data_IF_269170350676
#
_entry.id   IF_269170350676
#
_cell.length_a   1.000
_cell.length_b   1.000
_cell.length_c   1.000
_cell.angle_alpha   90.00
_cell.angle_beta   90.00
_cell.angle_gamma   90.00
#
_symmetry.space_group_name_H-M   'P 1'
#
loop_
_entity.id
_entity.type
_entity.pdbx_description
1 polymer ?
#
# COMPACT_ATOMS: atom_id res chain seq x y z
N UNK A 1 -25.50 -12.95 -13.16
CA UNK A 1 -25.24 -11.55 -12.81
C UNK A 1 -26.14 -10.78 -13.19
N UNK A 2 -26.92 -10.00 -11.96
CA UNK A 2 -28.31 -9.37 -12.49
C UNK A 2 -28.05 -8.15 -13.04
N UNK A 3 -28.83 -7.31 -13.99
CA UNK A 3 -29.19 -6.42 -14.45
C UNK A 3 -28.77 -5.08 -13.00
N UNK A 4 -28.65 -4.99 -12.10
CA UNK A 4 -28.66 -4.82 -10.88
C UNK A 4 -27.47 -4.25 -10.49
N UNK A 5 -27.11 -5.56 -10.44
CA UNK A 5 -25.47 -5.85 -9.66
C UNK A 5 -24.10 -5.33 -10.91
N UNK A 6 -24.75 -5.20 -12.63
CA UNK A 6 -23.82 -4.86 -13.96
C UNK A 6 -24.45 -3.27 -13.21
N UNK A 7 -25.35 -2.57 -12.75
CA UNK A 7 -25.70 -1.23 -12.51
C UNK A 7 -24.55 -0.69 -11.76
N UNK A 8 -24.40 -1.37 -10.24
CA UNK A 8 -24.00 -0.80 -9.41
C UNK A 8 -21.99 -1.04 -9.48
N UNK A 9 -21.57 -1.51 -10.64
CA UNK A 9 -19.91 -1.93 -10.88
C UNK A 9 -20.28 -0.80 -11.92
N UNK A 10 -20.93 -0.49 -12.71
CA UNK A 10 -20.86 0.99 -13.89
C UNK A 10 -20.83 2.05 -12.95
N UNK A 11 -21.65 2.24 -12.00
CA UNK A 11 -21.56 3.58 -10.92
C UNK A 11 -20.73 3.53 -10.41
N UNK A 12 -19.86 2.60 -9.50
CA UNK A 12 -18.63 2.56 -8.88
C UNK A 12 -17.60 2.94 -10.08
N UNK A 13 -17.35 2.25 -11.03
CA UNK A 13 -16.20 2.65 -11.97
C UNK A 13 -15.90 4.05 -12.33
N UNK A 14 -17.61 4.20 -12.67
CA UNK A 14 -18.19 6.05 -12.98
C UNK A 14 -17.26 7.21 -12.00
N UNK A 15 -17.70 6.61 -10.75
CA UNK A 15 -16.84 7.72 -9.44
C UNK A 15 -15.78 7.46 -9.49
N UNK A 16 -14.97 6.14 -9.77
CA UNK A 16 -13.79 6.10 -9.32
C UNK A 16 -13.42 6.64 -10.72
N UNK A 17 -13.47 6.86 -11.84
CA UNK A 17 -12.87 7.73 -12.90
C UNK A 17 -12.89 9.33 -12.46
N UNK A 18 -13.96 10.00 -11.91
CA UNK A 18 -14.10 11.24 -11.57
C UNK A 18 -13.55 11.78 -10.70
N UNK A 19 -12.80 10.89 -9.33
CA UNK A 19 -12.53 11.01 -8.06
C UNK A 19 -10.84 11.71 -8.28
N UNK A 20 -10.29 11.73 -9.67
CA UNK A 20 -9.23 11.80 -9.79
C UNK A 20 -9.15 13.36 -10.38
N UNK A 21 -8.18 14.30 -9.62
CA UNK A 21 -8.47 16.00 -10.26
C UNK A 21 -7.93 16.08 -11.57
N UNK A 22 -6.54 15.33 -12.39
CA UNK A 22 -6.73 15.16 -13.51
C UNK A 22 -7.57 14.83 -14.40
N UNK A 23 -8.30 13.77 -14.29
CA UNK A 23 -9.19 13.16 -15.28
C UNK A 23 -10.87 14.35 -15.18
N UNK A 24 -11.19 15.16 -13.78
CA UNK A 24 -12.26 16.01 -13.37
C UNK A 24 -11.47 17.52 -14.94
N UNK A 25 -10.06 17.81 -14.30
CA UNK A 25 -9.63 18.77 -15.45
C UNK A 25 -9.90 18.48 -17.06
N UNK A 26 -9.25 16.95 -17.48
CA UNK A 26 -9.56 16.80 -18.72
C UNK A 26 -11.16 16.69 -19.38
N UNK A 27 -11.97 16.56 -18.03
CA UNK A 27 -13.50 16.57 -18.75
C UNK A 27 -14.16 17.95 -18.69
N UNK A 28 -13.45 18.93 -17.89
CA UNK A 28 -13.71 20.55 -18.11
C UNK A 28 -13.46 21.02 -19.47
N UNK A 29 -11.62 20.94 -19.14
CA UNK A 29 -11.25 21.25 -20.91
C UNK A 29 -11.51 20.71 -21.82
N UNK A 30 -11.96 19.43 -22.24
CA UNK A 30 -12.50 19.15 -23.19
C UNK A 30 -14.51 19.48 -23.73
N UNK A 31 -15.03 19.65 -22.90
CA UNK A 31 -16.12 20.29 -23.34
C UNK A 31 -15.88 22.28 -23.12
N UNK A 32 -15.10 23.02 -22.66
CA UNK A 32 -14.53 24.15 -23.43
C UNK A 32 -14.18 24.25 -24.27
N UNK A 33 -13.36 23.54 -24.82
CA UNK A 33 -12.45 23.36 -26.32
C UNK A 33 -13.54 22.34 -27.52
N UNK A 34 -13.86 21.76 -27.07
CA UNK A 34 -15.42 20.59 -27.96
C UNK A 34 -14.28 19.53 -28.50
N UNK A 35 -13.20 19.98 -28.88
CA UNK A 35 -12.06 19.50 -29.22
C UNK A 35 -10.71 19.63 -29.00
N UNK A 36 -10.15 18.52 -28.41
CA UNK A 36 -8.39 19.34 -28.57
C UNK A 36 -7.29 18.43 -28.61
N UNK A 37 -5.90 18.57 -29.63
CA UNK A 37 -5.05 17.30 -29.65
C UNK A 37 -4.30 16.89 -28.40
N UNK A 38 -3.52 15.74 -28.62
CA UNK A 38 -2.58 15.38 -27.45
C UNK A 38 -1.78 16.59 -26.69
N UNK A 39 -1.15 17.35 -28.05
CA UNK A 39 -0.28 17.82 -27.15
C UNK A 39 -0.90 19.22 -26.53
N UNK A 40 -1.49 19.89 -27.24
CA UNK A 40 -2.90 20.78 -26.92
C UNK A 40 -3.09 20.43 -25.03
N UNK A 41 -3.46 19.32 -24.95
CA UNK A 41 -3.89 18.67 -23.57
C UNK A 41 -2.62 18.68 -22.90
N UNK A 42 -1.59 18.04 -23.11
CA UNK A 42 -0.35 18.08 -22.63
C UNK A 42 0.38 19.37 -21.73
N UNK A 43 -0.14 20.38 -22.57
CA UNK A 43 0.58 21.59 -22.44
C UNK A 43 -0.46 22.27 -21.67
N UNK A 44 -1.62 22.00 -21.85
CA UNK A 44 -2.45 22.87 -20.73
C UNK A 44 -2.77 22.88 -19.49
N UNK A 45 -2.57 21.21 -19.61
CA UNK A 45 -2.67 20.64 -17.89
C UNK A 45 -0.88 20.73 -17.19
N UNK A 46 -0.04 20.75 -18.18
CA UNK A 46 1.56 20.42 -17.80
C UNK A 46 1.69 19.21 -16.89
N UNK A 47 1.34 18.45 -18.46
CA UNK A 47 1.94 16.97 -17.63
C UNK A 47 2.92 16.38 -18.63
N UNK A 48 3.67 15.37 -17.90
CA UNK A 48 4.29 14.77 -18.82
C UNK A 48 3.53 13.35 -19.49
N UNK A 49 3.75 12.87 -20.96
CA UNK A 49 3.14 12.15 -21.80
C UNK A 49 2.62 10.89 -21.35
N UNK A 50 3.73 10.20 -20.63
CA UNK A 50 3.31 8.90 -19.88
C UNK A 50 2.11 9.15 -18.60
N UNK A 51 2.20 10.03 -18.17
CA UNK A 51 0.79 10.27 -17.17
C UNK A 51 -0.56 10.52 -17.87
N UNK A 52 -0.18 11.54 -18.72
CA UNK A 52 -1.43 11.60 -19.83
C UNK A 52 -2.16 10.94 -20.94
N UNK A 53 -1.23 9.87 -21.11
CA UNK A 53 -1.64 8.58 -21.67
C UNK A 53 -2.37 7.48 -20.70
N UNK A 54 -2.10 7.36 -19.33
CA UNK A 54 -2.15 6.35 -18.32
C UNK A 54 -3.67 7.06 -17.87
N UNK A 55 -3.81 8.54 -17.78
CA UNK A 55 -5.34 8.89 -17.53
C UNK A 55 -6.28 8.97 -18.51
N UNK A 56 -5.78 9.28 -20.23
CA UNK A 56 -6.73 8.84 -21.18
C UNK A 56 -7.10 7.42 -21.24
N UNK A 57 -6.25 6.72 -21.41
CA UNK A 57 -6.48 5.00 -20.96
C UNK A 57 -7.33 4.84 -19.84
N UNK A 58 -7.61 5.23 -18.94
CA UNK A 58 -8.48 4.40 -18.10
C UNK A 58 -10.15 5.91 -17.99
N UNK A 59 -10.00 6.41 -18.75
CA UNK A 59 -10.98 7.36 -19.43
C UNK A 59 -11.63 6.89 -20.76
N UNK A 60 -11.07 5.77 -21.08
CA UNK A 60 -11.13 5.47 -22.77
C UNK A 60 -13.08 5.36 -22.55
N UNK A 61 -13.92 5.33 -21.88
CA UNK A 61 -15.57 5.60 -22.45
C UNK A 61 -16.01 7.27 -21.57
N UNK A 62 -14.93 8.60 -21.69
CA UNK A 62 -15.72 9.18 -21.19
C UNK A 62 -15.05 10.77 -21.80
N UNK A 63 -13.83 9.96 -22.89
CA UNK A 63 -13.50 10.68 -24.12
C UNK A 63 -13.63 10.01 -25.53
N UNK A 64 -13.29 10.44 -26.77
CA UNK A 64 -13.32 9.76 -28.05
C UNK A 64 -12.68 10.49 -28.80
N UNK A 65 -11.80 9.39 -29.72
CA UNK A 65 -10.93 10.21 -31.13
C UNK A 65 -12.09 10.63 -31.97
N UNK A 66 -11.69 11.92 -32.05
CA UNK A 66 -12.10 12.21 -33.91
C UNK A 66 -11.04 11.95 -35.22
N UNK A 67 -12.22 11.76 -36.09
CA UNK A 67 -11.21 11.87 -37.08
C UNK A 67 -10.12 12.47 -37.64
N UNK A 68 -9.91 13.68 -37.23
CA UNK A 68 -8.79 14.63 -36.87
C UNK A 68 -7.47 13.75 -36.13
N UNK A 69 -7.83 12.72 -35.09
CA UNK A 69 -6.85 12.16 -33.94
C UNK A 69 -7.16 13.09 -33.03
N UNK A 70 -8.04 13.91 -32.65
CA UNK A 70 -8.15 14.72 -31.16
C UNK A 70 -8.89 14.35 -30.39
N UNK A 71 -8.72 14.58 -29.17
CA UNK A 71 -9.87 14.10 -28.05
C UNK A 71 -11.01 15.02 -27.70
N UNK A 72 -12.42 14.88 -27.84
CA UNK A 72 -13.50 15.24 -27.46
C UNK A 72 -14.10 14.35 -25.89
N UNK A 73 -15.36 15.02 -25.49
CA UNK A 73 -16.36 14.45 -24.69
C UNK A 73 -16.95 13.47 -25.51
N UNK A 74 -17.08 12.14 -24.73
CA UNK A 74 -18.09 11.36 -25.44
C UNK A 74 -19.90 11.77 -25.00
N UNK A 75 -20.85 11.07 -25.10
CA UNK A 75 -21.67 11.68 -24.72
C UNK A 75 -21.77 11.46 -22.77
N UNK A 76 -21.35 9.62 -22.61
CA UNK A 76 -21.31 9.70 -21.33
C UNK A 76 -20.21 10.62 -20.42
N UNK A 77 -19.42 11.25 -21.47
CA UNK A 77 -18.36 12.31 -21.02
C UNK A 77 -19.19 13.65 -20.63
N UNK A 78 -20.25 14.03 -21.33
CA UNK A 78 -21.08 15.17 -21.59
C UNK A 78 -21.86 14.66 -20.31
N UNK A 79 -21.97 13.61 -19.46
CA UNK A 79 -23.14 13.68 -18.39
C UNK A 79 -22.13 13.57 -17.16
N UNK A 80 -21.43 13.03 -17.07
CA UNK A 80 -19.70 13.16 -16.51
C UNK A 80 -19.90 14.71 -15.79
N UNK A 81 -19.55 15.44 -16.73
CA UNK A 81 -19.40 17.25 -16.68
C UNK A 81 -20.78 17.45 -16.02
N UNK A 82 -21.61 17.68 -16.44
CA UNK A 82 -23.32 17.86 -16.25
C UNK A 82 -23.46 17.48 -14.73
N UNK A 83 -22.72 16.27 -14.27
CA UNK A 83 -22.87 15.71 -13.05
C UNK A 83 -21.69 16.31 -11.56
N UNK A 84 -20.39 17.05 -12.57
CA UNK A 84 -19.52 17.60 -11.84
C UNK A 84 -19.80 18.79 -11.43
N UNK A 85 -20.73 19.76 -12.35
CA UNK A 85 -21.16 21.04 -12.40
C UNK A 85 -22.54 20.95 -11.26
N UNK A 86 -23.60 19.90 -11.43
CA UNK A 86 -24.46 20.03 -10.42
C UNK A 86 -24.54 19.47 -9.17
N UNK A 87 -23.17 19.10 -8.73
CA UNK A 87 -22.87 18.77 -7.67
C UNK A 87 -21.94 19.67 -6.38
N UNK A 88 -22.64 19.96 -5.93
CA UNK A 88 -22.19 21.47 -4.44
C UNK A 88 -21.15 20.72 -4.11
N UNK A 89 -19.76 21.70 -4.48
CA UNK A 89 -18.23 21.41 -4.20
C UNK A 89 -18.24 20.37 -2.61
N UNK A 90 -19.55 20.67 -1.63
CA UNK A 90 -19.62 20.31 -0.24
C UNK A 90 -19.91 18.45 -0.58
N UNK A 91 -20.90 18.68 -1.27
CA UNK A 91 -21.25 17.17 -1.42
C UNK A 91 -20.25 16.01 -2.16
N UNK A 92 -19.32 17.05 -2.80
CA UNK A 92 -18.08 16.11 -3.90
C UNK A 92 -16.74 16.02 -3.01
N UNK A 93 -16.60 17.13 -2.13
CA UNK A 93 -15.95 16.97 -0.61
C UNK A 93 -16.28 15.40 -0.25
N UNK A 94 -17.76 15.28 0.67
CA UNK A 94 -18.16 14.36 1.34
C UNK A 94 -17.96 13.08 0.48
N UNK A 95 -18.63 12.64 -0.60
CA UNK A 95 -17.98 12.04 -1.56
C UNK A 95 -16.80 11.66 -1.46
N UNK A 96 -15.74 12.48 -2.05
CA UNK A 96 -14.30 12.04 -2.27
C UNK A 96 -13.50 11.78 -0.92
N UNK A 97 -14.35 12.43 0.66
CA UNK A 97 -14.27 11.97 1.90
C UNK A 97 -14.19 10.02 2.16
N UNK A 98 -15.48 9.86 1.56
CA UNK A 98 -16.34 8.54 2.21
C UNK A 98 -15.08 7.57 1.22
N UNK A 99 -15.42 7.88 -0.10
CA UNK A 99 -14.40 6.39 -0.93
C UNK A 99 -13.09 6.52 -0.80
N UNK A 100 -12.29 7.47 -0.39
CA UNK A 100 -11.20 7.46 0.30
C UNK A 100 -11.01 7.06 1.59
N UNK A 101 -12.18 7.10 2.77
CA UNK A 101 -11.93 6.24 4.04
C UNK A 101 -12.31 4.65 3.69
N UNK A 102 -13.19 4.57 2.34
CA UNK A 102 -13.64 2.84 1.94
C UNK A 102 -12.34 2.29 1.24
N UNK A 103 -12.02 2.86 0.97
CA UNK A 103 -10.57 2.24 0.01
C UNK A 103 -9.64 2.40 0.93
N UNK A 104 -9.00 3.12 1.77
CA UNK A 104 -8.03 3.19 2.59
C UNK A 104 -7.95 2.07 3.69
N UNK A 105 -9.56 2.02 3.88
CA UNK A 105 -9.59 0.64 5.10
C UNK A 105 -9.29 -0.50 5.11
N UNK A 106 -10.55 -0.92 3.74
CA UNK A 106 -10.05 -2.36 2.80
C UNK A 106 -9.07 -2.56 2.22
N UNK A 107 -7.83 -1.49 2.00
CA UNK A 107 -6.45 -1.61 1.44
C UNK A 107 -5.62 -1.78 3.09
N UNK A 108 -5.93 -1.02 4.07
CA UNK A 108 -5.04 -1.18 5.50
C UNK A 108 -5.59 -2.22 5.66
N UNK A 109 -6.55 -3.27 5.92
CA UNK A 109 -6.96 -4.45 6.21
C UNK A 109 -6.21 -5.29 5.43
N UNK A 110 -6.35 -5.39 3.94
CA UNK A 110 -5.46 -6.17 3.73
C UNK A 110 -3.83 -6.44 3.42
N UNK A 111 -3.48 -5.18 3.80
CA UNK A 111 -2.21 -5.00 4.06
C UNK A 111 -1.67 -5.31 5.70
N UNK A 112 -2.54 -5.68 6.58
CA UNK A 112 -2.03 -5.43 8.23
C UNK A 112 -2.42 -7.29 8.08
N UNK A 113 -3.04 -7.74 7.42
CA UNK A 113 -3.18 -9.34 7.47
C UNK A 113 -2.10 -10.01 6.35
N UNK A 114 -1.35 -9.12 5.42
CA UNK A 114 -0.50 -9.60 4.78
C UNK A 114 0.94 -9.80 5.60
N UNK A 115 0.88 -8.04 6.29
CA UNK A 115 1.86 -8.36 7.38
C UNK A 115 1.78 -8.99 8.43
N UNK A 116 0.69 -9.75 8.91
CA UNK A 116 0.30 -10.64 10.03
C UNK A 116 0.91 -12.13 9.60
N UNK A 117 0.17 -12.23 8.49
CA UNK A 117 1.00 -13.80 7.82
C UNK A 117 2.62 -13.86 7.44
N UNK A 118 2.85 -13.05 6.93
CA UNK A 118 4.58 -12.70 6.72
C UNK A 118 5.36 -13.24 8.07
N UNK A 119 4.34 -12.54 9.17
CA UNK A 119 5.23 -12.47 10.50
C UNK A 119 4.94 -13.53 10.82
N UNK A 120 3.86 -14.87 10.98
CA UNK A 120 4.07 -16.31 11.45
C UNK A 120 4.61 -17.09 10.13
N UNK A 121 4.64 -16.62 9.40
CA UNK A 121 5.55 -17.47 8.87
C UNK A 121 7.14 -17.05 9.21
N UNK A 122 7.66 -16.04 8.97
CA UNK A 122 9.00 -15.78 9.63
C UNK A 122 9.19 -16.52 11.00
N UNK A 123 8.04 -16.01 12.06
CA UNK A 123 8.03 -16.80 13.44
C UNK A 123 8.23 -18.20 13.03
N UNK A 124 7.52 -18.70 12.40
CA UNK A 124 7.77 -20.47 12.62
C UNK A 124 9.07 -20.96 11.73
N UNK A 125 9.16 -20.46 10.77
CA UNK A 125 10.88 -20.49 10.00
C UNK A 125 12.09 -20.63 11.45
N UNK A 126 11.89 -19.26 11.71
CA UNK A 126 12.85 -19.42 13.19
C UNK A 126 12.97 -20.36 14.02
N UNK A 127 11.78 -20.63 14.94
CA UNK A 127 11.35 -21.33 15.38
C UNK A 127 11.26 -22.99 15.47
N UNK A 128 10.79 -23.52 14.03
CA UNK A 128 11.51 -24.74 13.28
C UNK A 128 12.88 -25.24 13.32
N UNK A 129 13.99 -24.04 12.81
CA UNK A 129 15.29 -24.27 12.99
C UNK A 129 15.94 -24.30 14.19
N UNK A 130 15.07 -23.04 14.93
CA UNK A 130 15.47 -23.56 17.00
C UNK A 130 15.39 -24.57 17.37
N UNK A 131 14.06 -25.53 16.94
CA UNK A 131 13.85 -26.86 17.52
C UNK A 131 14.76 -28.09 16.65
N UNK A 132 15.25 -27.40 15.85
CA UNK A 132 16.22 -28.51 15.09
C UNK A 132 17.26 -28.79 15.65
N UNK A 133 18.12 -27.31 15.54
CA UNK A 133 19.32 -27.09 16.19
C UNK A 133 19.23 -27.64 17.95
N UNK A 134 18.10 -27.72 18.33
CA UNK A 134 18.29 -28.00 19.58
C UNK A 134 17.98 -29.19 19.84
N UNK A 135 17.62 -30.35 19.26
CA UNK A 135 17.32 -31.93 19.11
C UNK A 135 18.82 -32.16 19.04
N UNK A 136 19.78 -31.57 18.09
CA UNK A 136 21.17 -32.00 17.47
C UNK A 136 22.06 -31.99 18.57
N UNK A 137 21.83 -31.27 19.27
CA UNK A 137 22.97 -30.61 20.73
C UNK A 137 22.57 -31.07 21.83
N UNK A 138 21.07 -31.68 22.08
CA UNK A 138 21.15 -32.00 23.48
C UNK A 138 21.00 -33.16 23.89
N UNK A 139 22.36 -34.36 22.97
CA UNK A 139 22.43 -35.65 23.40
C UNK A 139 23.39 -35.48 24.81
N UNK A 140 23.10 -36.28 25.42
CA UNK A 140 23.81 -36.70 27.03
C UNK A 140 23.66 -35.64 27.97
N UNK A 141 23.55 -34.55 27.79
CA UNK A 141 23.23 -33.57 28.94
C UNK A 141 22.39 -33.51 29.98
N UNK A 142 23.02 -33.49 31.18
CA UNK A 142 22.28 -33.15 32.78
C UNK A 142 21.30 -32.01 32.63
N UNK A 143 20.10 -32.58 33.46
CA UNK A 143 18.78 -31.55 33.39
C UNK A 143 19.20 -30.28 33.99
N UNK A 144 19.92 -29.96 34.91
CA UNK A 144 20.28 -28.62 35.24
C UNK A 144 21.22 -27.95 34.36
N UNK A 145 22.14 -27.83 33.64
CA UNK A 145 22.95 -27.77 32.75
C UNK A 145 22.34 -27.64 31.17
N UNK A 146 21.08 -28.22 31.24
CA UNK A 146 20.09 -28.08 29.91
C UNK A 146 19.25 -26.99 30.30
N UNK A 147 18.84 -27.02 31.58
CA UNK A 147 18.26 -25.70 31.49
C UNK A 147 18.63 -23.97 31.19
N UNK A 148 19.79 -24.49 31.69
CA UNK A 148 20.55 -22.70 31.36
C UNK A 148 20.86 -22.97 29.91
N UNK A 149 21.62 -24.19 29.49
CA UNK A 149 21.99 -24.20 27.65
C UNK A 149 20.39 -23.33 26.90
N UNK A 150 19.72 -24.13 27.31
CA UNK A 150 18.09 -23.28 26.59
C UNK A 150 18.02 -22.07 26.77
N UNK A 151 17.76 -21.45 27.77
CA UNK A 151 17.74 -19.79 28.10
C UNK A 151 19.11 -19.29 27.33
N UNK A 152 19.95 -19.92 26.97
CA UNK A 152 21.36 -18.82 26.75
C UNK A 152 20.91 -19.11 25.19
N UNK A 153 20.36 -20.57 24.09
CA UNK A 153 19.97 -21.21 22.67
C UNK A 153 18.93 -19.99 22.73
N UNK A 154 17.85 -19.61 23.18
CA UNK A 154 16.93 -18.63 22.91
C UNK A 154 17.61 -17.58 22.77
N UNK A 155 18.07 -16.72 23.83
CA UNK A 155 18.35 -15.86 23.70
C UNK A 155 19.54 -15.76 22.31
N UNK A 156 19.94 -16.34 22.25
CA UNK A 156 20.76 -16.24 20.90
C UNK A 156 19.98 -16.35 19.53
N UNK A 157 19.32 -17.50 19.42
CA UNK A 157 18.13 -17.63 18.84
C UNK A 157 17.52 -15.97 18.47
N UNK A 158 17.16 -15.54 19.22
CA UNK A 158 16.30 -14.34 19.22
C UNK A 158 16.96 -13.24 18.66
N UNK A 159 18.43 -12.88 19.06
CA UNK A 159 19.69 -11.93 18.34
C UNK A 159 19.79 -12.70 16.89
N UNK A 160 20.10 -13.54 17.00
CA UNK A 160 20.08 -13.98 14.87
C UNK A 160 19.07 -13.57 14.43
N UNK A 161 17.82 -14.02 15.28
CA UNK A 161 16.81 -13.64 14.03
C UNK A 161 16.52 -12.07 13.74
N UNK A 162 16.87 -11.40 14.91
CA UNK A 162 17.02 -9.81 15.25
C UNK A 162 17.31 -9.48 13.93
N UNK A 163 19.02 -10.05 14.04
CA UNK A 163 20.02 -9.22 12.87
C UNK A 163 20.04 -9.84 11.72
N UNK A 164 19.12 -10.92 11.51
CA UNK A 164 18.65 -11.50 10.21
C UNK A 164 17.20 -10.59 9.57
N UNK A 165 16.36 -10.38 10.24
CA UNK A 165 15.53 -9.17 9.62
C UNK A 165 16.35 -7.91 9.51
N UNK A 166 17.19 -7.13 10.53
CA UNK A 166 17.47 -6.31 10.01
C UNK A 166 18.00 -6.06 8.68
N UNK A 167 19.25 -7.10 8.41
CA UNK A 167 19.82 -7.26 7.55
C UNK A 167 18.98 -7.34 6.02
N UNK A 168 18.30 -8.50 6.12
CA UNK A 168 17.31 -8.71 4.79
C UNK A 168 16.19 -7.50 4.79
N UNK A 169 15.77 -7.10 5.84
CA UNK A 169 15.03 -5.93 5.49
C UNK A 169 15.68 -4.56 4.54
N UNK A 170 16.89 -4.44 5.42
CA UNK A 170 17.78 -3.38 4.97
C UNK A 170 17.98 -3.38 2.76
N UNK A 171 18.57 -4.44 2.57
CA UNK A 171 19.45 -4.80 1.43
C UNK A 171 17.97 -5.22 0.47
N UNK A 172 17.34 -6.04 1.14
CA UNK A 172 16.06 -6.38 -0.26
C UNK A 172 14.28 -5.77 0.06
N UNK A 173 14.19 -5.08 1.12
CA UNK A 173 13.16 -4.74 1.92
C UNK A 173 12.69 -5.85 2.02
N UNK A 174 12.40 -6.78 2.48
CA UNK A 174 11.67 -7.92 2.45
C UNK A 174 12.79 -8.94 3.37
N UNK A 175 11.89 -9.47 4.05
CA UNK A 175 11.58 -10.50 4.81
C UNK A 175 11.72 -11.84 4.12
N UNK A 176 12.05 -13.33 4.58
CA UNK A 176 11.50 -14.34 4.13
C UNK A 176 9.98 -14.40 3.88
N UNK A 177 9.18 -14.20 4.99
CA UNK A 177 7.74 -14.44 5.12
C UNK A 177 7.40 -12.71 4.32
N UNK A 178 7.88 -11.99 4.57
CA UNK A 178 7.33 -10.73 2.94
C UNK A 178 7.10 -11.07 1.84
N UNK A 179 8.67 -11.62 1.58
CA UNK A 179 9.31 -12.06 -0.15
C UNK A 179 7.75 -13.27 -0.56
N UNK A 180 7.79 -14.41 0.38
CA UNK A 180 6.49 -14.88 -0.31
C UNK A 180 5.26 -13.95 0.27
N UNK A 181 4.55 -13.11 0.46
CA UNK A 181 3.30 -12.14 0.66
C UNK A 181 3.59 -11.10 -0.13
N UNK A 182 4.47 -11.19 -0.99
CA UNK A 182 4.99 -10.52 -2.32
C UNK A 182 4.97 -8.89 -1.45
N UNK A 183 5.60 -8.75 -0.66
CA UNK A 183 4.83 -7.27 0.27
C UNK A 183 6.88 -6.78 0.54
N UNK A 184 6.94 -5.49 0.55
CA UNK A 184 7.85 -5.02 0.79
C UNK A 184 8.10 -3.61 1.94
N UNK A 185 8.84 -3.20 2.30
CA UNK A 185 9.48 -2.01 3.29
C UNK A 185 9.83 -0.81 2.10
N UNK A 186 9.40 0.23 2.13
CA UNK A 186 9.67 1.41 1.53
C UNK A 186 9.86 2.54 2.35
N UNK A 187 10.50 3.21 2.35
CA UNK A 187 10.36 4.75 2.69
C UNK A 187 9.26 5.80 2.10
N UNK A 188 8.47 6.13 2.98
CA UNK A 188 7.52 7.38 2.03
C UNK A 188 7.87 8.16 1.20
N UNK A 189 9.30 8.57 0.65
CA UNK A 189 9.47 8.99 -0.41
C UNK A 189 9.90 7.86 -1.57
N UNK A 190 9.96 6.89 -0.95
CA UNK A 190 9.87 5.51 -2.41
C UNK A 190 11.55 4.72 -2.27
N UNK A 191 12.04 5.61 -1.63
CA UNK A 191 13.48 5.42 -1.36
C UNK A 191 14.14 4.10 -0.73
N UNK A 192 15.18 3.22 -0.89
CA UNK A 192 15.29 1.96 0.27
C UNK A 192 15.19 2.24 1.79
N UNK A 193 15.32 1.38 2.36
CA UNK A 193 15.29 1.68 3.41
C UNK A 193 16.76 1.42 4.36
N UNK A 194 16.80 1.98 5.27
CA UNK A 194 18.37 2.25 5.52
C UNK A 194 18.45 1.06 6.62
N UNK A 195 20.05 0.65 7.20
CA UNK A 195 19.74 -0.31 7.98
C UNK A 195 19.61 0.08 9.99
N UNK A 196 19.75 1.40 10.04
CA UNK A 196 19.37 1.97 10.81
C UNK A 196 17.52 1.47 10.97
N UNK A 197 17.25 2.44 9.99
CA UNK A 197 15.40 2.59 9.78
C UNK A 197 14.97 0.66 10.10
N UNK A 198 15.87 -0.10 9.57
CA UNK A 198 15.06 -1.45 9.75
C UNK A 198 15.58 -1.97 11.22
N UNK A 199 16.35 -1.78 11.63
CA UNK A 199 17.25 -1.60 12.68
C UNK A 199 15.91 -1.07 13.92
N UNK A 200 15.34 0.09 13.83
CA UNK A 200 14.23 0.83 14.66
C UNK A 200 13.05 0.38 14.55
N UNK A 201 12.77 -0.31 13.61
CA UNK A 201 11.24 -0.93 13.27
C UNK A 201 11.06 -2.48 13.97
N UNK A 202 12.56 -2.89 13.89
CA UNK A 202 12.62 -4.50 14.02
C UNK A 202 12.72 -4.27 15.93
N UNK A 203 13.03 -3.44 16.47
CA UNK A 203 13.11 -3.11 18.00
C UNK A 203 11.33 -3.23 18.21
N UNK A 204 10.57 -2.47 17.83
CA UNK A 204 9.65 -2.26 17.57
C UNK A 204 8.58 -4.02 17.80
N UNK A 205 9.16 -4.45 16.41
CA UNK A 205 8.67 -6.16 16.35
C UNK A 205 8.99 -6.91 17.31
N UNK A 206 10.44 -7.11 17.74
CA UNK A 206 10.40 -7.81 18.19
C UNK A 206 10.50 -7.63 19.86
N UNK A 207 10.73 -6.86 20.56
CA UNK A 207 10.92 -6.43 22.11
C UNK A 207 9.85 -5.55 22.23
N UNK A 208 9.16 -5.21 21.04
CA UNK A 208 7.77 -3.99 21.97
C UNK A 208 6.35 -4.09 21.08
N UNK A 209 6.28 -5.14 20.63
CA UNK A 209 5.32 -4.91 19.69
C UNK A 209 4.05 -4.79 19.96
N UNK A 210 3.39 -5.28 21.36
CA UNK A 210 2.11 -4.95 21.89
C UNK A 210 1.81 -3.53 21.63
N UNK A 211 3.30 -2.73 22.36
CA UNK A 211 3.35 -1.01 22.36
C UNK A 211 3.26 -0.02 21.71
N UNK A 212 4.06 -0.99 20.71
CA UNK A 212 4.35 -0.47 19.09
C UNK A 212 3.06 -0.32 18.65
N UNK A 213 2.07 -1.33 18.58
CA UNK A 213 1.32 -1.12 17.52
C UNK A 213 -0.19 -0.39 18.34
N UNK A 214 0.19 -0.16 19.85
CA UNK A 214 -1.01 0.28 20.59
C UNK A 214 -0.56 1.63 20.31
N UNK A 215 0.46 2.32 20.69
CA UNK A 215 0.89 3.85 20.43
C UNK A 215 0.60 4.04 18.73
N UNK A 216 0.96 3.21 18.05
CA UNK A 216 0.82 3.49 16.87
C UNK A 216 -0.99 3.86 16.25
N UNK A 217 -1.77 2.87 16.48
CA UNK A 217 -3.16 2.91 16.49
C UNK A 217 -3.81 4.00 17.05
N UNK A 218 -3.28 4.78 18.44
CA UNK A 218 -3.83 5.56 19.09
C UNK A 218 -3.56 6.91 18.37
N UNK A 219 -1.99 7.12 18.31
CA UNK A 219 -1.71 8.29 17.94
C UNK A 219 -1.43 8.78 16.28
N UNK A 220 -1.23 7.56 15.71
CA UNK A 220 -0.94 7.86 14.46
C UNK A 220 -1.47 7.72 12.97
N UNK A 221 -2.81 6.35 13.67
CA UNK A 221 -3.61 5.91 12.49
C UNK A 221 -4.08 7.22 11.47
N UNK A 222 -4.27 8.42 11.98
CA UNK A 222 -4.78 9.28 11.23
C UNK A 222 -4.23 9.74 10.01
N UNK A 223 -2.79 9.61 10.26
CA UNK A 223 -1.12 9.62 9.30
C UNK A 223 -0.89 8.42 8.46
N UNK A 224 -1.48 7.16 8.68
CA UNK A 224 -1.48 6.35 7.81
C UNK A 224 -0.88 5.26 8.31
N UNK A 225 -0.44 5.28 9.37
CA UNK A 225 0.92 4.18 10.29
C UNK A 225 -0.54 3.46 11.32
N UNK A 226 0.07 2.22 10.83
CA UNK A 226 -0.34 1.38 12.09
C UNK A 226 0.50 1.19 12.98
N UNK A 227 2.04 1.12 13.23
CA UNK A 227 2.80 0.97 14.19
C UNK A 227 4.13 2.29 13.99
N UNK A 228 3.71 2.08 15.95
CA UNK A 228 5.10 3.89 16.18
C UNK A 228 6.01 3.42 15.54
N UNK A 229 6.77 2.67 15.35
CA UNK A 229 8.47 2.44 14.66
C UNK A 229 7.86 2.50 13.18
N UNK A 230 6.81 2.34 12.85
CA UNK A 230 7.08 2.69 10.88
C UNK A 230 6.84 4.18 10.85
N UNK A 231 5.92 4.61 11.67
CA UNK A 231 5.54 5.89 11.86
C UNK A 231 7.38 6.96 12.08
N UNK A 232 8.13 6.76 12.82
CA UNK A 232 9.50 7.28 13.80
C UNK A 232 10.22 7.03 12.74
N UNK A 233 10.51 5.71 11.70
CA UNK A 233 11.77 5.96 10.68
C UNK A 233 10.64 6.34 8.87
N UNK A 234 9.60 6.40 9.36
CA UNK A 234 8.55 7.30 7.92
C UNK A 234 8.82 6.24 6.86
N UNK A 235 8.33 4.78 6.92
CA UNK A 235 8.62 3.76 6.26
C UNK A 235 7.12 3.40 6.25
N UNK A 236 6.84 2.58 4.81
CA UNK A 236 5.72 2.24 4.82
C UNK A 236 5.60 0.56 4.28
N UNK A 237 4.56 -0.17 4.10
CA UNK A 237 4.53 -1.94 3.42
C UNK A 237 3.62 -1.52 2.00
N UNK A 238 4.45 -2.05 0.97
CA UNK A 238 3.76 -1.77 -0.50
C UNK A 238 3.62 -3.14 -1.01
N UNK A 239 2.69 -3.29 -1.87
CA UNK A 239 2.78 -4.57 -2.53
C UNK A 239 3.95 -4.55 -3.72
N UNK A 240 4.98 -5.60 -4.09
CA UNK A 240 5.56 -6.47 -5.48
C UNK A 240 4.76 -6.49 -6.42
N UNK A 241 4.32 -5.64 -7.19
CA UNK A 241 4.19 -6.30 -8.30
C UNK A 241 4.74 -7.39 -9.12
#
# INVERSE_FOLDING_TARGET
MTIEQIKDVRTVEFFKVLSHEIRVKIISLLHENIEMSYTEILHTLNLEEGNLNFHLRKMKGFVELTEKKNYRLSEYGKIAYRMLQGVDARLWKDAKEIIKADDVWTFSVQILMRRTVAALVDFTLFVFIGVVLFLVLNHGIKFDVYAFLVVIYLQLTLQFAYASFVIMEAYNGQTIGKYLMRIRIVKTNGDKITILDSAVRNIGKVFLLPLDFLIGVLFFRKKGYIKFFDYYTKTTVERVI
#
